data_IF_083769422070
#
_entry.id   IF_083769422070
#
_cell.length_a   1.000
_cell.length_b   1.000
_cell.length_c   1.000
_cell.angle_alpha   90.00
_cell.angle_beta   90.00
_cell.angle_gamma   90.00
#
_symmetry.space_group_name_H-M   'P 1'
#
loop_
_entity.id
_entity.type
_entity.pdbx_description
1 polymer ?
#
# COMPACT_ATOMS: atom_id res chain seq x y z
N UNK A 1 14.41 -8.55 -0.73
CA UNK A 1 13.30 -7.44 0.25
C UNK A 1 12.02 -7.50 -0.57
N UNK A 2 11.28 -7.42 0.06
CA UNK A 2 9.88 -7.10 -0.38
C UNK A 2 9.16 -5.88 -0.50
N UNK A 3 7.79 -5.37 -0.85
CA UNK A 3 7.31 -4.63 -0.35
C UNK A 3 6.06 -5.32 0.04
N UNK A 4 5.48 -4.88 1.14
CA UNK A 4 4.22 -5.39 1.62
C UNK A 4 3.23 -4.13 1.51
N UNK A 5 2.52 -4.24 0.14
CA UNK A 5 1.01 -3.06 0.62
C UNK A 5 -0.13 -3.52 1.36
N UNK A 6 -0.52 -2.35 1.58
CA UNK A 6 -2.14 -2.46 2.55
C UNK A 6 -2.91 -2.42 1.35
N UNK A 7 -4.17 -1.76 1.79
CA UNK A 7 -4.96 -1.34 0.27
C UNK A 7 -4.81 -0.76 -0.68
N UNK A 8 -4.55 -1.63 -2.13
CA UNK A 8 -4.10 -0.74 -3.53
C UNK A 8 -5.36 -0.59 -4.22
N UNK A 9 -5.35 0.71 -5.16
CA UNK A 9 -6.48 0.91 -5.79
C UNK A 9 -6.24 0.17 -7.23
N UNK A 10 -6.80 -0.20 -8.11
CA UNK A 10 -7.22 -1.20 -8.78
C UNK A 10 -7.96 -2.16 -9.48
N UNK A 11 -8.08 -2.52 -10.63
CA UNK A 11 -9.15 -3.42 -11.25
C UNK A 11 -9.63 -4.89 -10.86
N UNK A 12 -8.26 -5.08 -10.24
CA UNK A 12 -8.16 -6.90 -9.70
C UNK A 12 -9.34 -6.64 -8.40
N UNK A 13 -8.95 -5.09 -7.64
CA UNK A 13 -9.60 -5.37 -6.10
C UNK A 13 -10.82 -4.78 -6.16
N UNK A 14 -11.35 -3.91 -7.36
CA UNK A 14 -12.60 -3.53 -7.51
C UNK A 14 -13.09 -4.36 -7.92
N UNK A 15 -13.15 -5.52 -8.63
CA UNK A 15 -13.64 -6.56 -9.93
C UNK A 15 -13.97 -7.83 -8.19
N UNK A 16 -12.89 -7.46 -7.37
CA UNK A 16 -13.49 -8.38 -6.23
C UNK A 16 -14.24 -8.09 -4.96
N UNK A 17 -14.04 -6.62 -5.16
CA UNK A 17 -14.91 -6.09 -3.95
C UNK A 17 -16.45 -5.66 -4.50
N UNK A 18 -16.45 -5.71 -5.80
CA UNK A 18 -17.52 -5.35 -6.51
C UNK A 18 -18.05 -3.38 -5.84
N UNK A 19 -19.66 -3.93 -6.05
CA UNK A 19 -20.13 -2.66 -5.00
C UNK A 19 -19.90 -2.27 -4.36
N UNK A 20 -19.21 -3.18 -3.44
CA UNK A 20 -18.78 -2.36 -2.20
C UNK A 20 -17.11 -1.55 -1.78
N UNK A 21 -17.02 -1.60 -3.19
CA UNK A 21 -15.32 -1.25 -3.45
C UNK A 21 -15.00 -0.07 -2.61
N UNK A 22 -15.82 1.06 -3.41
CA UNK A 22 -15.94 2.70 -2.89
C UNK A 22 -15.97 2.81 -1.39
N UNK A 23 -16.91 1.91 -0.53
CA UNK A 23 -17.30 1.88 0.74
C UNK A 23 -16.06 1.31 1.88
N UNK A 24 -15.41 0.60 0.97
CA UNK A 24 -14.03 -0.20 2.22
C UNK A 24 -12.86 0.98 1.49
N UNK A 25 -12.59 1.20 0.47
CA UNK A 25 -11.78 2.06 0.27
C UNK A 25 -11.57 3.14 1.30
N UNK A 26 -13.13 4.08 1.30
CA UNK A 26 -13.01 5.01 1.38
C UNK A 26 -13.15 4.54 3.65
N UNK A 27 -13.46 3.66 4.10
CA UNK A 27 -13.25 2.85 5.22
C UNK A 27 -11.94 3.10 5.30
N UNK A 28 -10.70 2.67 5.05
CA UNK A 28 -9.35 2.74 4.79
C UNK A 28 -9.00 3.98 5.06
N UNK A 29 -9.18 4.56 4.11
CA UNK A 29 -8.75 6.00 3.82
C UNK A 29 -8.99 7.40 5.13
N UNK A 30 -10.18 6.63 6.12
CA UNK A 30 -10.71 7.02 7.27
C UNK A 30 -9.65 6.41 8.17
N UNK A 31 -9.29 5.84 8.38
CA UNK A 31 -8.62 4.47 9.57
C UNK A 31 -7.43 5.20 9.27
N UNK A 32 -6.51 5.49 8.16
CA UNK A 32 -5.20 5.21 7.70
C UNK A 32 -4.36 6.94 8.38
N UNK A 33 -3.40 6.59 9.29
CA UNK A 33 -2.97 8.33 9.44
C UNK A 33 -2.69 9.03 8.26
N UNK A 34 -2.60 8.25 7.68
CA UNK A 34 -1.91 9.63 5.96
C UNK A 34 -3.16 10.04 5.75
N UNK A 35 -4.62 9.21 5.59
CA UNK A 35 -5.62 9.56 5.19
C UNK A 35 -5.85 9.15 3.89
N UNK A 36 -5.43 7.67 3.37
CA UNK A 36 -5.00 7.77 1.35
C UNK A 36 -4.74 6.22 1.78
N UNK A 37 -5.64 5.46 0.59
CA UNK A 37 -4.78 4.14 0.19
C UNK A 37 -3.59 4.35 -0.37
N UNK A 38 -3.07 3.08 -0.87
CA UNK A 38 -2.49 2.76 -2.03
C UNK A 38 -2.80 3.04 -3.25
N UNK A 39 -1.55 3.64 -4.52
CA UNK A 39 -1.58 3.15 -5.72
C UNK A 39 -0.46 2.54 -6.06
N UNK A 40 -0.74 1.40 -7.13
CA UNK A 40 0.22 1.08 -8.02
C UNK A 40 1.40 1.69 -8.07
N UNK A 41 1.23 3.25 -8.31
CA UNK A 41 2.25 4.02 -8.24
C UNK A 41 3.24 3.74 -6.86
N UNK A 42 2.99 4.14 -6.06
CA UNK A 42 3.89 4.06 -4.51
C UNK A 42 4.63 2.48 -4.42
N UNK A 43 3.82 1.46 -4.77
CA UNK A 43 4.56 0.45 -4.82
C UNK A 43 5.70 0.35 -5.69
N UNK A 44 5.71 0.88 -6.88
CA UNK A 44 6.49 1.33 -7.66
C UNK A 44 7.69 2.14 -7.29
N UNK A 45 7.22 2.94 -6.63
CA UNK A 45 8.39 3.95 -5.83
C UNK A 45 9.31 3.83 -3.97
N UNK A 46 8.54 2.25 -3.55
CA UNK A 46 8.97 1.78 -2.89
C UNK A 46 10.00 0.69 -3.41
N UNK A 47 9.58 0.13 -4.55
CA UNK A 47 10.68 -1.04 -5.97
C UNK A 47 11.66 0.11 -5.92
N UNK A 48 11.57 1.44 -6.31
CA UNK A 48 12.54 1.82 -6.98
C UNK A 48 13.95 2.46 -5.88
N UNK A 49 13.45 2.80 -4.59
CA UNK A 49 13.83 2.94 -3.34
C UNK A 49 14.46 1.80 -2.78
N UNK A 50 14.31 0.57 -2.97
CA UNK A 50 15.32 -0.31 -2.84
C UNK A 50 16.60 -0.58 -3.69
N UNK A 51 15.71 -0.28 -5.62
CA UNK A 51 17.02 -0.73 -6.41
C UNK A 51 17.96 0.57 -6.70
N UNK A 52 17.50 1.76 -6.40
CA UNK A 52 18.73 3.01 -6.18
C UNK A 52 19.35 3.25 -4.57
N UNK A 53 18.76 2.58 -3.38
CA UNK A 53 19.41 2.48 -1.76
C UNK A 53 20.62 1.81 -2.46
N UNK A 54 20.69 1.73 -0.54
CA UNK A 54 21.94 1.30 -0.31
C UNK A 54 21.85 -0.91 -0.74
N UNK A 55 23.23 -0.81 -1.67
CA UNK A 55 23.56 -2.30 -1.54
C UNK A 55 23.66 -2.98 -0.20
N UNK A 56 23.73 -2.82 0.71
CA UNK A 56 23.82 -3.26 2.18
C UNK A 56 22.26 -3.67 2.72
N UNK A 57 21.18 -3.08 1.68
CA UNK A 57 19.94 -3.58 2.54
C UNK A 57 19.49 -4.54 2.00
N UNK A 58 19.38 -5.81 2.63
CA UNK A 58 19.29 -7.14 2.11
C UNK A 58 17.62 -7.93 3.19
N UNK A 59 17.34 -8.91 2.67
CA UNK A 59 16.18 -9.54 3.24
C UNK A 59 15.07 -8.27 4.11
N UNK A 60 15.10 -7.72 3.57
CA UNK A 60 13.10 -6.58 4.54
C UNK A 60 12.58 -6.44 4.12
N UNK A 61 11.06 -6.43 4.58
CA UNK A 61 9.99 -6.07 3.78
C UNK A 61 9.61 -4.74 4.70
N UNK A 62 9.38 -4.01 3.36
CA UNK A 62 9.04 -2.54 3.70
C UNK A 62 7.16 -2.33 3.65
N UNK A 63 7.05 -2.09 4.28
CA UNK A 63 5.83 -1.88 4.40
C UNK A 63 5.15 -0.42 3.77
N UNK A 64 3.70 -0.47 2.83
CA UNK A 64 3.16 0.45 2.38
C UNK A 64 1.83 0.81 2.40
N UNK A 65 1.32 1.47 3.60
CA UNK A 65 -0.22 1.26 3.56
C UNK A 65 -0.75 1.98 4.16
N UNK A 66 -0.07 3.03 4.02
CA UNK A 66 -0.85 4.78 4.65
C UNK A 66 -0.72 4.52 6.30
N UNK A 67 -0.04 3.91 6.95
CA UNK A 67 -0.18 3.79 8.34
C UNK A 67 -1.47 2.80 8.48
N UNK A 68 -1.47 1.90 7.80
CA UNK A 68 -2.91 1.16 8.44
C UNK A 68 -1.96 -0.06 9.44
N UNK A 69 -0.89 -0.51 9.61
CA UNK A 69 -0.40 -1.40 10.44
C UNK A 69 0.26 -0.98 11.75
N UNK A 70 -0.35 0.32 11.97
CA UNK A 70 -0.07 1.10 13.17
C UNK A 70 -1.56 2.18 13.63
N UNK A 71 -2.97 1.67 12.32
CA UNK A 71 -3.58 2.20 13.28
C UNK A 71 -4.61 1.64 14.04
N UNK A 72 -4.83 2.20 15.07
CA UNK A 72 -5.67 1.69 15.96
C UNK A 72 -6.79 1.22 15.88
#
# INVERSE_FOLDING_TARGET
>A
NAVAPGFITGRWLEGGLGAGYEAVKQAIEKRAPLGKVCEPSDVARAILGFVTGSQLVTGQVLVVDGGMLIAG
#
